data_IF_675940942239
#
_entry.id   IF_675940942239
#
_cell.length_a   1.000
_cell.length_b   1.000
_cell.length_c   1.000
_cell.angle_alpha   90.00
_cell.angle_beta   90.00
_cell.angle_gamma   90.00
#
_symmetry.space_group_name_H-M   'P 1'
#
loop_
_entity.id
_entity.type
_entity.pdbx_description
1 polymer ?
#
# COMPACT_ATOMS: atom_id res chain seq x y z
N UNK A 1 -2.62 -27.33 12.59
CA UNK A 1 -3.14 -27.98 11.16
C UNK A 1 -2.66 -27.06 10.16
N UNK A 2 -1.37 -27.74 9.69
CA UNK A 2 -1.40 -27.08 8.00
C UNK A 2 -2.55 -27.54 7.06
N UNK A 3 -3.81 -26.76 6.44
CA UNK A 3 -4.25 -27.47 5.14
C UNK A 3 -3.53 -27.15 4.16
N UNK A 4 -3.72 -27.93 3.17
CA UNK A 4 -2.97 -28.39 2.60
C UNK A 4 -3.90 -27.76 1.02
N UNK A 5 -3.64 -26.83 0.30
CA UNK A 5 -4.46 -26.31 -0.70
C UNK A 5 -4.65 -27.33 -2.05
N UNK A 6 -6.13 -27.53 -2.25
CA UNK A 6 -6.63 -28.51 -2.92
C UNK A 6 -6.42 -27.72 -4.30
N UNK A 7 -6.80 -28.61 -5.11
CA UNK A 7 -6.59 -28.28 -6.64
C UNK A 7 -8.03 -27.82 -6.65
N UNK A 8 -9.31 -27.82 -6.70
CA UNK A 8 -10.24 -27.27 -7.02
C UNK A 8 -10.23 -25.73 -6.35
N UNK A 9 -9.62 -25.65 -5.05
CA UNK A 9 -9.52 -24.42 -4.49
C UNK A 9 -8.73 -23.77 -5.18
N UNK A 10 -7.59 -23.76 -5.10
CA UNK A 10 -7.10 -23.27 -6.39
C UNK A 10 -7.33 -22.38 -7.99
N UNK A 11 -7.78 -23.26 -8.23
CA UNK A 11 -8.45 -23.51 -9.64
C UNK A 11 -9.32 -22.45 -9.52
N UNK A 12 -10.71 -21.99 -8.61
CA UNK A 12 -11.57 -21.48 -8.59
C UNK A 12 -11.38 -20.22 -7.96
N UNK A 13 -9.83 -19.42 -7.63
CA UNK A 13 -9.00 -18.63 -7.51
C UNK A 13 -8.20 -18.23 -8.29
N UNK A 14 -8.65 -18.37 -9.74
CA UNK A 14 -7.94 -18.19 -11.07
C UNK A 14 -8.73 -17.53 -11.34
N UNK A 15 -8.28 -15.89 -11.67
CA UNK A 15 -8.98 -15.23 -12.98
C UNK A 15 -8.33 -14.62 -14.14
N UNK A 16 -8.87 -14.68 -15.27
CA UNK A 16 -7.89 -14.19 -16.71
C UNK A 16 -7.90 -12.80 -16.13
N UNK A 17 -7.04 -12.11 -16.53
CA UNK A 17 -6.16 -10.96 -16.35
C UNK A 17 -6.91 -10.38 -18.27
N UNK A 18 -7.45 -9.29 -18.03
CA UNK A 18 -8.15 -8.91 -19.42
C UNK A 18 -6.70 -8.37 -19.94
N UNK A 19 -6.24 -7.45 -19.25
CA UNK A 19 -5.22 -6.59 -19.95
C UNK A 19 -3.54 -6.38 -19.15
N UNK A 20 -2.58 -6.73 -20.13
CA UNK A 20 -0.99 -6.85 -19.61
C UNK A 20 -0.65 -5.54 -20.01
N UNK A 21 0.15 -5.26 -19.01
CA UNK A 21 1.19 -4.65 -19.29
C UNK A 21 2.13 -4.38 -20.15
N UNK A 22 2.48 -4.10 -21.43
CA UNK A 22 3.39 -4.00 -22.27
C UNK A 22 4.96 -4.15 -21.95
N UNK A 23 5.19 -3.41 -20.52
CA UNK A 23 6.53 -4.01 -19.77
C UNK A 23 6.64 -4.84 -19.51
N UNK A 24 5.76 -5.94 -19.66
CA UNK A 24 6.10 -6.81 -18.47
C UNK A 24 6.71 -7.92 -20.09
N UNK A 25 6.71 -7.66 -21.30
CA UNK A 25 7.25 -8.36 -22.50
C UNK A 25 6.92 -9.94 -22.21
N UNK A 26 5.80 -10.45 -22.03
CA UNK A 26 5.07 -11.63 -22.17
C UNK A 26 4.82 -12.12 -23.53
N UNK A 27 5.36 -13.15 -23.95
CA UNK A 27 4.87 -14.01 -25.15
C UNK A 27 3.10 -13.96 -25.37
N UNK A 28 2.97 -13.64 -26.19
CA UNK A 28 1.04 -13.34 -26.53
C UNK A 28 0.67 -15.08 -26.81
N UNK A 29 0.92 -15.61 -26.54
CA UNK A 29 0.15 -17.38 -26.17
C UNK A 29 -0.05 -17.92 -25.64
N UNK A 30 -1.80 -17.20 -25.24
CA UNK A 30 -2.76 -17.49 -24.30
C UNK A 30 -3.38 -16.37 -23.39
N UNK A 31 -4.26 -16.57 -22.52
CA UNK A 31 -5.17 -15.94 -21.85
C UNK A 31 -3.95 -16.56 -20.35
N UNK A 32 -3.43 -15.22 -19.41
CA UNK A 32 -3.09 -15.45 -18.39
C UNK A 32 -3.66 -15.04 -17.30
N UNK A 33 -3.52 -15.42 -16.34
CA UNK A 33 -4.50 -15.29 -15.02
C UNK A 33 -3.85 -14.68 -13.63
N UNK A 34 -4.59 -14.36 -12.75
CA UNK A 34 -4.44 -13.65 -11.46
C UNK A 34 -5.13 -15.26 -10.08
N UNK A 35 -3.60 -15.48 -9.55
CA UNK A 35 -3.99 -16.58 -8.25
C UNK A 35 -4.49 -15.52 -7.41
N UNK A 36 -5.74 -15.31 -6.72
CA UNK A 36 -6.10 -14.84 -5.51
C UNK A 36 -6.39 -15.42 -4.50
N UNK A 37 -5.76 -15.94 -3.70
CA UNK A 37 -4.90 -16.35 -2.43
C UNK A 37 -4.88 -15.47 -1.02
N UNK A 38 -5.88 -14.44 -1.26
CA UNK A 38 -6.44 -13.15 -0.15
C UNK A 38 -7.18 -14.18 0.83
N UNK A 39 -6.91 -13.43 1.94
CA UNK A 39 -7.75 -13.90 3.18
C UNK A 39 -8.20 -15.22 3.28
N UNK A 40 -7.21 -16.26 2.98
CA UNK A 40 -7.46 -17.49 3.23
C UNK A 40 -6.76 -17.70 4.02
N UNK A 41 -6.23 -17.36 5.38
CA UNK A 41 -5.81 -17.98 7.07
C UNK A 41 -4.47 -18.83 6.70
N UNK A 42 -3.81 -18.36 5.61
CA UNK A 42 -2.47 -19.17 4.96
C UNK A 42 -1.80 -19.37 5.80
N UNK A 43 -1.31 -20.12 6.92
CA UNK A 43 0.13 -20.34 7.82
C UNK A 43 1.43 -20.48 6.56
N UNK A 44 1.02 -21.25 5.80
CA UNK A 44 2.35 -21.67 4.64
C UNK A 44 1.73 -21.65 3.33
N UNK A 45 2.18 -21.78 2.17
CA UNK A 45 1.83 -22.24 0.86
C UNK A 45 2.22 -23.77 0.77
N UNK A 46 1.25 -24.71 0.98
CA UNK A 46 1.57 -25.79 0.99
C UNK A 46 0.32 -26.66 -0.24
N UNK A 47 0.76 -26.83 -1.58
CA UNK A 47 -0.17 -27.14 -2.29
C UNK A 47 -0.64 -28.98 -1.80
N UNK A 48 -1.47 -29.42 -1.81
CA UNK A 48 -1.51 -30.70 -1.74
C UNK A 48 -1.86 -31.82 -3.19
N UNK A 49 -1.40 -30.94 -4.34
CA UNK A 49 -1.26 -31.76 -5.65
C UNK A 49 0.10 -30.88 -6.33
N UNK A 50 0.42 -31.60 -7.56
CA UNK A 50 1.64 -31.29 -7.76
C UNK A 50 1.71 -30.88 -9.44
N UNK A 51 2.29 -29.56 -9.48
CA UNK A 51 2.28 -29.28 -10.94
C UNK A 51 2.74 -30.17 -12.04
N UNK A 52 2.08 -29.84 -13.04
CA UNK A 52 2.38 -30.76 -14.26
C UNK A 52 3.31 -30.04 -14.76
N UNK A 53 3.86 -31.21 -16.10
CA UNK A 53 5.18 -30.69 -17.07
C UNK A 53 4.60 -30.21 -17.95
N UNK A 54 5.01 -29.08 -18.36
CA UNK A 54 5.28 -28.21 -19.48
C UNK A 54 6.01 -29.19 -20.90
N UNK A 55 4.96 -29.77 -21.13
CA UNK A 55 5.25 -30.83 -22.31
C UNK A 55 3.98 -31.06 -23.47
N UNK A 56 3.60 -30.63 -24.54
CA UNK A 56 2.35 -30.89 -25.38
C UNK A 56 2.03 -29.72 -26.05
N UNK A 57 1.36 -29.68 -27.18
CA UNK A 57 0.42 -28.38 -27.66
C UNK A 57 -0.70 -27.99 -26.86
N UNK A 58 -1.01 -26.85 -26.85
CA UNK A 58 -1.58 -26.48 -25.99
C UNK A 58 -3.44 -26.94 -25.96
N UNK A 59 -3.76 -27.45 -25.10
CA UNK A 59 -5.00 -27.79 -24.55
C UNK A 59 -5.98 -26.70 -24.46
N UNK A 60 -7.35 -26.66 -25.23
CA UNK A 60 -8.49 -25.70 -24.77
C UNK A 60 -8.63 -25.84 -23.65
N UNK A 61 -8.01 -24.50 -22.44
CA UNK A 61 -8.06 -24.35 -21.20
C UNK A 61 -8.33 -25.39 -20.24
N UNK A 62 -7.64 -26.60 -19.86
CA UNK A 62 -8.06 -27.36 -19.09
C UNK A 62 -7.55 -27.90 -17.46
N UNK A 63 -6.83 -26.88 -17.45
CA UNK A 63 -6.31 -26.10 -15.95
C UNK A 63 -5.03 -25.91 -15.64
N UNK A 64 -5.32 -24.87 -14.46
CA UNK A 64 -4.09 -24.36 -14.10
C UNK A 64 -2.97 -25.13 -13.33
N UNK A 65 -3.35 -26.01 -12.80
CA UNK A 65 -2.43 -27.03 -12.22
C UNK A 65 -1.49 -27.98 -13.34
N UNK A 66 -2.04 -27.79 -15.00
CA UNK A 66 -0.82 -28.15 -16.13
C UNK A 66 0.31 -26.98 -16.32
N UNK A 67 -0.06 -25.82 -15.99
CA UNK A 67 0.41 -24.49 -16.68
C UNK A 67 0.50 -23.83 -15.62
N UNK A 68 0.99 -23.47 -14.61
CA UNK A 68 1.46 -22.58 -13.52
C UNK A 68 2.17 -21.39 -13.78
N UNK A 69 2.94 -21.88 -15.02
CA UNK A 69 3.37 -20.49 -15.95
C UNK A 69 2.43 -19.29 -16.62
N UNK A 70 1.39 -19.50 -16.47
CA UNK A 70 0.00 -18.72 -16.77
C UNK A 70 0.11 -17.81 -15.74
N UNK A 71 0.36 -17.96 -14.23
CA UNK A 71 -0.01 -17.19 -13.14
C UNK A 71 1.03 -15.58 -13.63
N UNK A 72 0.23 -15.02 -13.39
CA UNK A 72 1.70 -13.44 -13.80
C UNK A 72 1.25 -12.73 -12.02
N UNK A 73 0.57 -13.03 -11.94
CA UNK A 73 -0.06 -12.27 -10.48
C UNK A 73 -0.42 -13.08 -9.80
N UNK A 74 0.22 -12.97 -8.33
CA UNK A 74 -0.08 -13.65 -7.29
C UNK A 74 -0.46 -12.72 -5.62
N UNK A 75 -1.68 -12.43 -5.52
CA UNK A 75 -2.29 -11.83 -4.23
C UNK A 75 -2.34 -13.35 -3.10
N UNK A 76 -0.97 -13.06 -1.97
CA UNK A 76 -1.39 -13.88 -1.19
C UNK A 76 -1.63 -12.82 0.30
N UNK A 77 -2.25 -11.50 -0.11
CA UNK A 77 -2.38 -10.85 1.26
C UNK A 77 -3.39 -11.08 1.97
N UNK A 78 -2.97 -10.60 3.60
CA UNK A 78 -4.24 -11.11 4.10
C UNK A 78 -4.10 -12.65 4.84
N UNK A 79 -3.04 -12.58 5.01
CA UNK A 79 -2.96 -13.84 5.79
C UNK A 79 -1.88 -14.50 6.82
N UNK A 80 -1.20 -15.38 7.21
CA UNK A 80 -0.74 -15.61 8.35
C UNK A 80 0.69 -16.09 8.14
N UNK A 81 1.10 -15.68 7.25
CA UNK A 81 2.46 -16.39 6.22
C UNK A 81 3.75 -15.67 7.00
N UNK A 82 4.63 -16.49 7.86
CA UNK A 82 5.75 -15.78 8.34
C UNK A 82 6.76 -15.89 7.49
N UNK A 83 6.84 -16.36 6.06
CA UNK A 83 8.31 -16.83 5.29
C UNK A 83 7.23 -16.93 3.97
N UNK A 84 8.25 -16.84 2.88
CA UNK A 84 8.28 -16.76 1.34
C UNK A 84 8.88 -18.25 1.36
N UNK A 85 8.54 -19.43 1.01
CA UNK A 85 9.50 -20.38 0.68
C UNK A 85 9.85 -20.76 -0.49
N UNK A 86 10.78 -21.11 -1.18
CA UNK A 86 11.21 -20.84 -3.01
C UNK A 86 10.33 -22.40 -3.48
N UNK A 87 10.19 -23.70 -2.87
CA UNK A 87 9.26 -24.70 -2.93
C UNK A 87 7.69 -23.84 -3.75
N UNK A 88 7.38 -23.35 -3.05
CA UNK A 88 6.15 -22.81 -2.90
C UNK A 88 5.64 -21.50 -4.09
N UNK A 89 7.05 -21.23 -4.53
CA UNK A 89 6.59 -19.86 -5.56
C UNK A 89 7.81 -20.47 -7.00
N UNK A 90 8.55 -21.73 -6.76
CA UNK A 90 9.13 -22.22 -8.39
C UNK A 90 8.13 -22.11 -9.57
N UNK A 91 6.79 -22.43 -8.92
CA UNK A 91 6.05 -23.01 -9.62
C UNK A 91 6.06 -21.62 -11.04
N UNK A 92 5.78 -20.45 -10.50
CA UNK A 92 5.15 -19.46 -10.69
C UNK A 92 6.41 -18.68 -11.69
N UNK A 93 7.08 -19.66 -12.43
CA UNK A 93 8.10 -18.84 -13.45
C UNK A 93 7.87 -17.63 -14.12
N UNK A 94 6.77 -17.46 -14.62
CA UNK A 94 6.42 -16.54 -14.93
C UNK A 94 5.54 -14.67 -14.29
N UNK A 95 5.83 -15.15 -12.98
CA UNK A 95 5.44 -14.05 -11.99
C UNK A 95 5.97 -12.76 -12.05
N UNK A 96 4.71 -11.41 -12.22
CA UNK A 96 5.41 -10.31 -12.49
C UNK A 96 4.32 -9.49 -11.46
N UNK A 97 3.89 -9.60 -11.17
CA UNK A 97 3.29 -8.90 -9.58
C UNK A 97 3.04 -10.23 -8.61
N UNK A 98 3.21 -10.13 -7.54
CA UNK A 98 3.45 -10.46 -5.84
C UNK A 98 2.76 -9.58 -5.14
N UNK A 99 1.96 -9.85 -4.37
CA UNK A 99 1.49 -9.03 -3.50
C UNK A 99 1.23 -9.91 -2.12
N UNK A 100 2.34 -10.01 -0.93
CA UNK A 100 2.19 -10.32 -0.05
C UNK A 100 2.20 -9.52 1.73
N UNK A 101 1.33 -8.37 1.24
CA UNK A 101 1.21 -7.11 1.98
C UNK A 101 0.72 -8.13 3.28
N UNK A 102 0.15 -7.60 4.47
CA UNK A 102 -0.63 -7.94 5.79
C UNK A 102 -0.75 -9.62 6.09
N UNK A 103 0.96 -9.94 6.36
CA UNK A 103 1.10 -11.39 6.78
C UNK A 103 2.01 -10.97 8.06
N UNK A 104 2.35 -11.88 7.97
CA UNK A 104 3.18 -12.26 9.18
C UNK A 104 5.61 -12.27 8.92
N UNK A 105 5.59 -11.91 7.67
CA UNK A 105 6.87 -12.48 7.28
C UNK A 105 7.74 -11.81 8.03
N UNK A 106 8.78 -12.25 8.43
CA UNK A 106 9.76 -12.01 9.71
C UNK A 106 11.19 -12.27 8.65
N UNK A 107 11.33 -13.09 7.53
CA UNK A 107 12.26 -13.36 6.86
C UNK A 107 12.08 -13.39 5.65
N UNK A 108 13.09 -12.76 4.92
CA UNK A 108 12.85 -11.58 3.12
C UNK A 108 14.01 -13.00 2.66
N UNK A 109 13.06 -13.94 1.83
CA UNK A 109 13.66 -15.19 1.89
C UNK A 109 12.73 -15.48 0.52
N UNK A 110 12.92 -16.53 0.31
CA UNK A 110 11.71 -17.42 -0.77
C UNK A 110 11.64 -16.72 -2.20
N UNK A 111 12.17 -15.87 -2.13
CA UNK A 111 11.64 -14.43 -3.56
C UNK A 111 12.80 -14.81 -4.61
N UNK A 112 13.65 -15.49 -4.72
CA UNK A 112 15.15 -15.41 -5.34
C UNK A 112 14.84 -16.07 -6.29
N UNK A 113 13.92 -17.01 -6.78
CA UNK A 113 13.13 -17.50 -7.88
C UNK A 113 12.24 -16.67 -8.61
N UNK A 114 12.31 -15.93 -8.76
CA UNK A 114 11.16 -14.65 -9.10
C UNK A 114 11.84 -13.90 -10.03
N UNK A 115 12.56 -14.00 -10.93
CA UNK A 115 13.74 -13.72 -11.64
C UNK A 115 13.18 -12.01 -12.56
N UNK A 116 11.78 -12.90 -12.70
CA UNK A 116 11.06 -11.75 -13.82
C UNK A 116 9.94 -10.48 -12.97
N UNK A 117 9.86 -10.36 -11.63
CA UNK A 117 9.40 -10.03 -10.86
C UNK A 117 9.34 -8.70 -11.14
N UNK A 118 8.27 -8.15 -11.27
CA UNK A 118 8.12 -6.34 -11.59
C UNK A 118 7.38 -5.54 -10.67
N UNK A 119 6.53 -6.09 -9.74
CA UNK A 119 5.91 -5.51 -9.10
C UNK A 119 6.00 -6.18 -7.63
N UNK A 120 6.83 -6.16 -6.14
CA UNK A 120 6.49 -6.80 -5.45
C UNK A 120 6.06 -5.77 -4.34
N UNK A 121 5.17 -6.12 -3.06
CA UNK A 121 4.32 -5.69 -2.61
C UNK A 121 4.36 -6.44 -1.32
N UNK A 122 5.43 -6.16 -0.15
CA UNK A 122 5.58 -6.83 1.50
C UNK A 122 5.38 -5.90 2.49
N UNK A 123 4.45 -5.35 2.36
CA UNK A 123 4.10 -4.11 3.46
C UNK A 123 3.37 -4.73 4.28
N UNK A 124 2.84 -4.21 5.80
CA UNK A 124 2.89 -4.46 6.93
C UNK A 124 3.56 -5.82 7.25
N UNK A 125 3.92 -6.13 7.20
CA UNK A 125 4.71 -7.43 7.82
C UNK A 125 5.95 -7.45 8.84
N UNK A 126 6.50 -8.28 9.40
CA UNK A 126 7.95 -8.19 10.03
C UNK A 126 9.15 -7.96 9.63
N UNK A 127 9.56 -7.67 8.54
CA UNK A 127 10.79 -7.50 8.06
C UNK A 127 11.94 -6.46 8.77
N UNK A 128 12.58 -7.11 9.24
CA UNK A 128 13.89 -6.44 9.83
C UNK A 128 14.95 -6.21 8.96
N UNK A 129 15.36 -7.21 7.86
CA UNK A 129 16.43 -6.85 6.95
C UNK A 129 15.98 -7.73 5.34
N UNK A 130 16.52 -7.00 4.51
CA UNK A 130 16.50 -6.90 3.04
C UNK A 130 17.49 -8.04 2.79
N UNK A 131 18.02 -9.22 2.31
CA UNK A 131 18.61 -9.56 2.07
C UNK A 131 18.30 -10.44 0.43
N UNK A 132 19.55 -10.69 0.09
CA UNK A 132 19.33 -11.71 -1.86
C UNK A 132 18.42 -10.72 -2.81
N UNK A 133 18.44 -9.78 -2.75
CA UNK A 133 17.51 -9.00 -4.07
C UNK A 133 18.14 -9.35 -5.60
N UNK A 134 18.96 -9.48 -5.19
CA UNK A 134 20.13 -9.58 -6.50
C UNK A 134 20.01 -10.54 -7.38
N UNK A 135 18.63 -11.31 -7.39
CA UNK A 135 18.11 -12.19 -8.51
C UNK A 135 16.96 -11.38 -9.32
N UNK A 136 16.05 -10.25 -8.66
CA UNK A 136 15.26 -9.65 -9.02
C UNK A 136 15.59 -8.61 -9.85
N UNK A 137 16.57 -8.56 -10.99
CA UNK A 137 17.03 -7.15 -12.00
C UNK A 137 15.91 -7.40 -12.89
N UNK A 138 14.86 -7.26 -12.56
CA UNK A 138 13.45 -7.10 -13.70
C UNK A 138 12.86 -5.84 -12.45
N UNK A 139 12.79 -5.99 -10.94
CA UNK A 139 11.95 -5.30 -10.18
C UNK A 139 12.18 -3.85 -10.71
N UNK A 140 11.22 -3.47 -11.05
CA UNK A 140 10.31 -1.58 -10.88
C UNK A 140 9.73 -1.06 -9.68
N UNK A 141 9.04 -2.01 -8.96
CA UNK A 141 8.08 -1.52 -7.85
C UNK A 141 8.75 -2.33 -6.84
N UNK A 142 9.18 -1.97 -5.52
CA UNK A 142 9.02 -2.62 -4.40
C UNK A 142 8.74 -1.61 -3.11
N UNK A 143 7.45 -2.50 -2.59
CA UNK A 143 6.95 -1.65 -1.21
C UNK A 143 7.45 -2.21 0.33
N UNK A 144 8.17 -2.19 0.85
CA UNK A 144 8.60 -2.60 2.28
C UNK A 144 7.83 -1.77 3.44
N UNK A 145 6.70 -0.70 3.01
CA UNK A 145 6.19 -0.09 3.92
C UNK A 145 5.74 -0.52 5.01
N UNK A 146 5.72 -0.42 6.31
CA UNK A 146 5.03 -1.03 7.35
C UNK A 146 5.53 -2.00 7.88
N UNK A 147 7.25 -2.15 8.39
CA UNK A 147 7.81 -3.05 8.45
C UNK A 147 8.84 -2.91 9.31
N UNK A 148 9.86 -3.75 9.87
CA UNK A 148 10.83 -3.30 10.64
C UNK A 148 12.32 -3.45 10.75
N UNK A 149 12.27 -2.50 9.01
CA UNK A 149 13.76 -2.43 8.61
C UNK A 149 14.59 -1.43 9.43
N UNK A 150 15.57 -1.34 9.71
CA UNK A 150 16.53 -0.28 10.01
C UNK A 150 17.46 -0.03 9.68
N UNK A 151 17.83 -0.77 8.01
CA UNK A 151 19.02 -0.74 7.13
C UNK A 151 18.52 -1.08 5.77
N UNK A 152 19.31 -0.25 4.97
CA UNK A 152 18.83 -0.86 3.67
C UNK A 152 20.10 -0.90 2.67
N UNK A 153 20.97 -0.15 3.19
CA UNK A 153 22.70 -0.64 2.74
C UNK A 153 22.84 -1.82 2.32
N UNK A 154 22.29 -2.97 2.27
CA UNK A 154 22.93 -4.05 1.23
C UNK A 154 21.73 -4.43 0.24
N UNK A 155 21.29 -3.37 -0.89
CA UNK A 155 20.23 -2.88 -1.45
C UNK A 155 21.10 -3.38 -2.85
N UNK A 156 21.34 -4.59 -3.66
CA UNK A 156 22.09 -4.88 -4.42
C UNK A 156 21.15 -3.71 -5.48
N UNK A 157 22.54 -3.60 -7.25
CA UNK A 157 22.16 -3.25 -8.30
C UNK A 157 20.80 -3.34 -8.49
N UNK A 158 19.43 -2.95 -8.32
CA UNK A 158 18.51 -3.13 -9.20
C UNK A 158 18.43 -2.04 -10.06
N UNK A 159 18.90 -2.28 -11.02
CA UNK A 159 19.26 -1.55 -12.26
C UNK A 159 17.88 -0.87 -12.86
N UNK A 160 16.70 -1.27 -12.78
CA UNK A 160 15.05 -1.44 -13.60
C UNK A 160 14.34 -0.40 -12.24
N UNK A 161 14.86 -1.05 -10.85
CA UNK A 161 13.88 0.04 -10.07
C UNK A 161 13.65 1.25 -10.20
N UNK A 162 12.23 1.99 -10.02
CA UNK A 162 11.66 3.08 -10.45
C UNK A 162 10.96 3.53 -9.16
N UNK A 163 10.20 2.47 -8.96
CA UNK A 163 9.50 3.17 -7.26
C UNK A 163 10.00 2.49 -5.77
N UNK A 164 10.43 3.04 -4.90
CA UNK A 164 10.49 2.22 -3.67
C UNK A 164 10.12 3.11 -2.20
N UNK A 165 9.06 1.89 -1.94
CA UNK A 165 8.20 2.51 -0.62
C UNK A 165 8.38 1.80 0.78
N UNK A 166 9.16 2.43 1.40
CA UNK A 166 9.89 1.82 2.66
C UNK A 166 9.08 3.23 3.86
N UNK A 167 8.06 3.76 3.80
CA UNK A 167 7.49 4.46 4.95
C UNK A 167 7.32 3.18 6.18
N UNK A 168 7.27 4.18 7.04
CA UNK A 168 6.81 3.55 8.66
C UNK A 168 7.91 2.12 8.63
N UNK A 169 9.18 2.59 8.93
CA UNK A 169 9.85 1.74 9.24
C UNK A 169 10.86 2.48 10.17
N UNK A 170 12.67 1.42 10.57
CA UNK A 170 13.23 2.07 11.68
C UNK A 170 14.30 2.71 10.65
N UNK A 171 14.57 2.84 9.53
CA UNK A 171 16.02 3.23 8.67
C UNK A 171 16.18 4.66 9.19
N UNK A 172 17.65 4.61 9.47
CA UNK A 172 18.51 5.50 10.05
C UNK A 172 19.12 6.55 8.38
N UNK A 173 19.54 5.70 7.41
CA UNK A 173 20.11 6.03 6.86
C UNK A 173 19.42 5.48 5.38
N UNK A 174 19.61 6.21 3.92
CA UNK A 174 19.33 5.35 2.56
C UNK A 174 20.40 5.53 2.45
N UNK A 175 21.61 4.79 3.08
CA UNK A 175 22.63 3.72 2.12
C UNK A 175 22.30 3.05 1.11
N UNK A 176 22.66 3.07 0.35
CA UNK A 176 21.90 1.81 -0.61
C UNK A 176 21.34 2.31 -1.77
N UNK A 177 20.73 2.91 -1.44
CA UNK A 177 20.03 3.97 -2.54
C UNK A 177 20.59 4.24 -4.04
N UNK A 178 22.08 4.22 -3.80
CA UNK A 178 22.84 5.11 -4.72
C UNK A 178 23.52 3.65 -6.04
N UNK A 179 22.79 2.50 -5.58
CA UNK A 179 22.73 1.50 -6.51
C UNK A 179 21.51 1.23 -7.18
N UNK A 180 20.89 2.27 -7.16
CA UNK A 180 19.72 2.70 -7.89
C UNK A 180 19.47 3.22 -9.11
N UNK A 181 20.32 3.39 -10.42
CA UNK A 181 19.98 4.33 -11.38
C UNK A 181 18.84 4.63 -11.44
N UNK A 182 17.74 4.10 -11.80
CA UNK A 182 16.65 4.39 -12.41
C UNK A 182 15.25 4.82 -11.22
N UNK A 183 15.98 5.31 -9.95
CA UNK A 183 14.81 5.71 -8.92
C UNK A 183 14.38 6.99 -9.14
N UNK A 184 12.99 7.13 -9.11
CA UNK A 184 12.01 8.03 -9.55
C UNK A 184 11.50 8.68 -8.25
N UNK A 185 10.78 7.70 -7.43
CA UNK A 185 9.83 8.04 -6.75
C UNK A 185 10.35 7.00 -4.92
N UNK A 186 10.97 7.74 -4.24
CA UNK A 186 11.30 7.76 -3.12
C UNK A 186 10.08 8.04 -1.70
N UNK A 187 9.56 6.61 -1.44
CA UNK A 187 8.66 7.10 -0.49
C UNK A 187 8.90 6.10 0.77
N UNK A 188 9.60 7.18 2.03
CA UNK A 188 10.62 6.85 3.04
C UNK A 188 10.35 7.85 4.72
N UNK A 189 8.85 8.63 4.58
CA UNK A 189 7.95 9.04 5.71
C UNK A 189 8.18 8.22 6.96
N UNK A 190 7.97 8.67 7.87
CA UNK A 190 7.56 7.86 9.19
C UNK A 190 9.06 6.68 9.77
N UNK A 191 10.27 7.59 9.05
CA UNK A 191 11.64 6.37 9.94
C UNK A 191 12.82 7.50 10.49
N UNK A 192 13.31 7.02 10.93
CA UNK A 192 14.71 7.73 12.06
C UNK A 192 15.58 8.42 10.98
N UNK A 193 15.63 8.71 9.68
CA UNK A 193 16.42 9.78 9.04
C UNK A 193 16.67 10.76 9.33
N UNK A 194 18.29 10.87 9.62
CA UNK A 194 18.79 12.08 10.37
C UNK A 194 19.34 13.19 9.05
N UNK A 195 19.82 12.59 7.50
CA UNK A 195 19.94 13.27 6.80
C UNK A 195 19.34 12.59 5.38
N UNK A 196 19.68 13.43 4.22
CA UNK A 196 19.39 12.75 2.51
C UNK A 196 20.38 12.87 1.57
N UNK A 197 21.97 12.41 2.37
CA UNK A 197 22.99 12.36 1.67
C UNK A 197 23.09 11.58 1.06
N UNK A 198 22.42 10.07 1.37
CA UNK A 198 22.72 9.49 0.37
C UNK A 198 21.80 9.59 -1.29
N UNK A 199 20.85 10.09 -1.17
CA UNK A 199 20.35 10.69 -2.24
C UNK A 199 21.29 11.44 -4.15
N UNK A 200 22.76 11.96 -3.14
CA UNK A 200 22.99 13.08 -4.11
C UNK A 200 23.63 12.31 -5.44
N UNK A 201 23.47 11.34 -5.91
CA UNK A 201 23.63 10.19 -7.02
C UNK A 201 22.28 10.19 -7.87
N UNK A 202 21.05 10.49 -7.25
CA UNK A 202 19.78 9.73 -7.95
C UNK A 202 18.89 10.74 -8.87
N UNK A 203 20.12 11.23 -9.58
CA UNK A 203 19.83 12.66 -11.07
C UNK A 203 18.17 11.95 -11.22
N UNK A 204 17.09 10.90 -11.29
CA UNK A 204 16.43 10.78 -12.10
C UNK A 204 15.22 11.06 -11.23
N UNK A 205 15.08 11.50 -9.61
CA UNK A 205 14.56 11.44 -8.76
C UNK A 205 13.33 12.20 -8.76
N UNK A 206 12.11 12.16 -8.55
CA UNK A 206 10.97 13.05 -9.28
C UNK A 206 10.17 13.23 -8.11
N UNK A 207 10.38 12.00 -6.86
CA UNK A 207 9.33 12.04 -6.35
C UNK A 207 10.07 11.72 -4.44
N UNK A 208 10.05 12.43 -3.65
CA UNK A 208 10.54 12.65 -2.36
C UNK A 208 9.85 12.85 -1.63
N UNK A 209 9.68 11.36 -0.59
CA UNK A 209 8.82 11.62 0.62
C UNK A 209 9.33 11.73 2.04
N UNK A 210 10.17 11.96 2.53
CA UNK A 210 11.36 12.27 3.61
C UNK A 210 10.35 12.97 5.05
N UNK A 211 8.93 13.15 4.90
CA UNK A 211 8.23 13.90 6.56
C UNK A 211 8.49 12.51 7.49
N UNK A 212 8.05 13.62 8.52
CA UNK A 212 8.23 12.55 9.98
C UNK A 212 9.40 11.86 10.20
N UNK A 213 10.35 12.52 10.06
CA UNK A 213 12.07 12.10 10.06
C UNK A 213 12.90 12.89 11.47
N UNK A 214 13.85 12.76 11.18
CA UNK A 214 15.17 13.58 12.10
C UNK A 214 16.09 14.52 11.16
N UNK A 215 15.52 15.04 10.26
CA UNK A 215 16.48 16.08 9.33
C UNK A 215 16.27 17.09 9.85
N UNK A 216 17.80 17.84 10.46
CA UNK A 216 17.91 19.10 10.99
C UNK A 216 18.36 19.74 10.24
N UNK A 217 19.35 19.74 9.17
CA UNK A 217 20.34 20.83 9.01
C UNK A 217 19.72 21.08 7.43
N UNK A 218 19.05 22.17 7.39
CA UNK A 218 18.39 23.01 6.17
C UNK A 218 19.57 23.16 5.34
N UNK A 219 20.79 23.60 5.51
CA UNK A 219 21.80 24.01 4.60
C UNK A 219 22.17 22.91 3.60
N UNK A 220 22.87 21.38 4.44
CA UNK A 220 23.09 20.09 3.57
C UNK A 220 22.18 19.83 3.01
N UNK A 221 20.48 19.62 3.37
CA UNK A 221 19.55 19.60 2.79
C UNK A 221 19.21 20.06 1.42
N UNK A 222 19.51 21.27 0.98
CA UNK A 222 19.72 22.27 -0.08
C UNK A 222 20.37 21.67 -0.82
N UNK A 223 22.14 22.11 -0.60
CA UNK A 223 23.07 21.48 -1.08
C UNK A 223 22.27 20.36 -1.93
N UNK A 224 22.20 19.25 -1.65
CA UNK A 224 21.67 18.00 -2.14
C UNK A 224 20.78 17.76 -2.88
N UNK A 225 19.43 18.64 -2.57
CA UNK A 225 18.24 18.17 -2.93
C UNK A 225 18.17 19.55 -4.33
N UNK A 226 19.37 20.32 -4.24
CA UNK A 226 19.88 21.13 -5.54
C UNK A 226 20.38 20.69 -6.60
N UNK A 227 20.86 19.44 -6.13
CA UNK A 227 21.68 18.86 -7.53
C UNK A 227 20.67 17.74 -8.14
N UNK A 228 19.47 17.20 -7.42
CA UNK A 228 18.39 16.62 -8.20
C UNK A 228 17.48 17.89 -8.92
N UNK A 229 17.92 17.66 -10.08
CA UNK A 229 17.24 18.64 -11.06
C UNK A 229 15.70 18.62 -11.73
N UNK A 230 15.43 17.08 -11.71
CA UNK A 230 13.88 16.03 -12.11
C UNK A 230 13.24 16.43 -10.51
N UNK A 231 13.76 16.77 -9.83
CA UNK A 231 12.84 16.50 -8.45
C UNK A 231 11.54 17.75 -8.29
N UNK A 232 10.13 17.42 -8.54
CA UNK A 232 9.39 18.02 -8.82
C UNK A 232 8.52 17.99 -7.73
N UNK A 233 8.34 16.80 -6.39
CA UNK A 233 7.64 16.62 -5.07
C UNK A 233 8.56 16.16 -4.52
N UNK A 234 8.73 17.54 -3.07
CA UNK A 234 9.10 17.04 -1.68
C UNK A 234 8.23 16.73 -0.51
N UNK A 235 8.50 16.30 0.24
CA UNK A 235 7.53 16.48 1.45
C UNK A 235 8.61 16.46 2.60
N UNK A 236 9.18 17.17 3.21
CA UNK A 236 9.88 17.34 4.49
C UNK A 236 9.59 17.68 5.89
N UNK A 237 7.72 18.12 5.90
CA UNK A 237 6.94 18.25 6.46
C UNK A 237 6.97 17.20 7.93
N UNK A 238 7.07 17.88 9.24
CA UNK A 238 7.25 16.94 10.55
C UNK A 238 9.29 16.64 10.85
N UNK A 239 9.80 17.17 9.82
CA UNK A 239 11.43 17.12 10.55
C UNK A 239 11.82 18.25 11.12
N UNK A 240 12.65 18.51 11.76
CA UNK A 240 13.16 19.28 12.53
C UNK A 240 13.41 20.82 11.56
N UNK A 241 14.14 20.61 10.30
CA UNK A 241 14.51 21.58 9.15
C UNK A 241 13.33 22.25 8.46
N UNK A 242 11.63 21.78 9.21
CA UNK A 242 10.85 23.09 9.10
C UNK A 242 10.50 24.04 9.75
N UNK A 243 11.47 23.76 11.04
CA UNK A 243 11.33 25.50 11.26
C UNK A 243 12.48 26.37 11.52
N UNK A 244 13.03 25.92 10.47
CA UNK A 244 14.24 27.12 10.01
C UNK A 244 13.46 28.17 9.12
N UNK A 245 13.41 29.49 9.48
CA UNK A 245 12.81 30.74 9.05
C UNK A 245 13.40 30.70 7.62
N UNK A 246 14.43 30.33 7.24
CA UNK A 246 14.39 30.15 5.93
C UNK A 246 14.06 29.24 4.76
N UNK A 247 13.42 28.24 5.23
CA UNK A 247 13.08 26.65 4.98
C UNK A 247 12.23 27.03 3.80
N UNK A 248 11.24 27.66 3.42
CA UNK A 248 10.47 27.38 2.32
C UNK A 248 11.27 28.19 1.03
N UNK A 249 12.20 29.27 1.73
CA UNK A 249 12.51 30.64 0.98
C UNK A 249 14.19 29.28 -0.15
N UNK A 250 14.70 29.21 0.82
CA UNK A 250 16.00 27.91 0.64
C UNK A 250 15.88 26.77 -0.99
N UNK A 251 14.75 26.15 -0.48
CA UNK A 251 14.03 25.27 -1.14
C UNK A 251 13.40 25.82 -2.25
N UNK A 252 12.86 27.08 -2.66
CA UNK A 252 12.42 27.49 -3.66
C UNK A 252 13.65 27.84 -4.23
N UNK A 253 14.80 28.40 -3.72
CA UNK A 253 15.97 29.40 -4.66
C UNK A 253 16.86 28.46 -5.19
N UNK A 254 17.16 26.97 -4.55
CA UNK A 254 17.88 26.06 -4.89
C UNK A 254 17.43 25.29 -5.65
N UNK A 255 16.09 24.46 -5.29
CA UNK A 255 15.39 23.51 -5.97
C UNK A 255 14.94 23.51 -7.05
N UNK A 256 14.26 22.99 -8.21
CA UNK A 256 13.09 22.57 -9.25
C UNK A 256 11.78 22.57 -8.27
N UNK A 257 11.55 22.16 -7.05
CA UNK A 257 10.55 21.63 -6.80
C UNK A 257 9.49 21.92 -6.97
N UNK A 258 8.11 21.87 -7.71
CA UNK A 258 6.43 22.41 -7.79
C UNK A 258 5.88 22.31 -6.45
N UNK A 259 6.14 21.05 -6.00
CA UNK A 259 4.92 20.57 -4.90
C UNK A 259 6.13 20.47 -3.46
N UNK A 260 5.98 21.33 -2.61
CA UNK A 260 6.28 21.10 -1.21
C UNK A 260 5.70 20.58 -0.40
N UNK A 261 5.59 19.82 0.61
CA UNK A 261 4.79 19.51 1.96
C UNK A 261 3.19 19.43 0.99
N UNK A 262 2.59 18.80 -0.04
CA UNK A 262 1.11 19.03 -0.14
C UNK A 262 1.03 20.66 -0.89
N UNK A 263 1.98 21.46 -0.64
CA UNK A 263 1.65 22.94 -1.34
C UNK A 263 2.13 23.39 -2.33
N UNK A 264 1.47 23.42 -3.95
CA UNK A 264 2.22 23.76 -4.91
C UNK A 264 2.78 25.06 -4.38
N UNK A 265 4.20 25.64 -4.80
CA UNK A 265 5.59 26.28 -4.67
C UNK A 265 5.55 27.24 -6.16
N UNK A 266 5.33 26.12 -7.15
CA UNK A 266 5.67 27.11 -8.66
C UNK A 266 4.69 26.53 -9.52
N UNK A 267 3.99 27.24 -9.93
CA UNK A 267 2.78 27.26 -11.16
C UNK A 267 3.13 26.30 -12.01
N UNK A 268 2.86 25.28 -12.42
CA UNK A 268 2.87 24.39 -13.35
C UNK A 268 3.54 24.76 -14.73
N UNK A 269 4.31 24.39 -15.21
CA UNK A 269 4.71 24.80 -16.52
C UNK A 269 3.28 23.87 -17.66
N UNK A 270 3.26 25.63 -18.37
CA UNK A 270 2.02 25.20 -19.83
C UNK A 270 2.86 24.51 -19.99
N UNK A 271 1.87 23.07 -20.73
CA UNK A 271 2.80 21.79 -21.66
C UNK A 271 2.87 22.82 -22.36
N UNK A 272 4.03 22.58 -22.98
CA UNK A 272 5.11 23.41 -24.06
C UNK A 272 4.55 22.21 -25.38
N UNK A 273 3.27 23.37 -26.16
CA UNK A 273 3.45 22.43 -27.41
C UNK A 273 4.60 22.01 -27.65
N UNK A 274 4.47 20.35 -28.15
CA UNK A 274 5.61 19.78 -29.09
C UNK A 274 4.32 19.69 -30.32
N UNK A 275 5.18 20.74 -30.81
CA UNK A 275 5.07 21.14 -32.36
C UNK A 275 5.70 20.37 -32.99
N UNK A 276 5.50 19.92 -33.93
CA UNK A 276 6.63 18.87 -34.80
C UNK A 276 6.39 20.21 -36.21
N UNK A 277 7.45 20.94 -36.54
CA UNK A 277 7.99 21.01 -37.71
C UNK A 277 9.26 21.94 -38.12
N UNK A 278 9.83 21.35 -38.63
CA UNK A 278 11.09 22.33 -39.20
C UNK A 278 10.87 23.36 -40.51
N UNK A 279 11.01 24.26 -39.99
CA UNK A 279 11.38 25.49 -40.86
C UNK A 279 11.60 27.41 -40.54
N UNK A 280 12.40 27.82 -40.43
CA UNK A 280 13.23 29.14 -40.42
C UNK A 280 11.38 30.29 -40.49
N UNK A 281 11.79 31.08 -39.42
CA UNK A 281 11.96 32.73 -39.83
C UNK A 281 10.84 32.87 -39.06
N UNK A 282 10.71 33.95 -37.64
CA UNK A 282 10.30 34.52 -36.77
C UNK A 282 9.03 35.46 -37.41
N UNK A 283 7.90 35.60 -37.20
CA UNK A 283 7.17 36.56 -36.77
C UNK A 283 5.78 36.92 -35.37
N UNK A 284 6.55 37.88 -34.86
CA UNK A 284 5.15 38.43 -34.32
C UNK A 284 3.72 38.08 -33.78
N UNK A 285 3.38 37.79 -32.33
CA UNK A 285 2.58 37.52 -31.63
C UNK A 285 1.07 38.66 -31.65
N UNK A 286 0.20 38.31 -32.19
CA UNK A 286 -0.96 38.92 -32.48
C UNK A 286 -1.98 38.91 -31.24
N UNK A 287 -2.41 39.53 -29.85
CA UNK A 287 -3.17 39.17 -29.45
C UNK A 287 -4.63 38.46 -29.77
N UNK A 288 -4.95 37.81 -28.64
CA UNK A 288 -6.66 37.33 -29.00
C UNK A 288 -7.30 37.95 -28.06
N UNK A 289 -8.28 38.81 -28.34
CA UNK A 289 -9.35 39.79 -27.87
C UNK A 289 -10.35 39.60 -27.26
N UNK A 290 -10.85 38.78 -26.58
CA UNK A 290 -12.18 38.56 -26.14
C UNK A 290 -11.94 37.68 -24.26
N UNK A 291 -11.90 38.39 -23.72
CA UNK A 291 -12.08 38.09 -22.42
C UNK A 291 -13.44 37.09 -22.08
N UNK A 292 -14.39 36.86 -22.81
CA UNK A 292 -15.40 36.27 -22.73
C UNK A 292 -14.92 34.92 -23.24
N UNK A 293 -14.23 34.93 -24.14
CA UNK A 293 -14.14 32.98 -24.27
C UNK A 293 -13.00 32.82 -23.46
N UNK A 294 -12.04 32.85 -23.13
CA UNK A 294 -11.24 32.65 -21.77
C UNK A 294 -12.30 32.68 -20.95
N UNK A 295 -13.16 33.38 -20.15
CA UNK A 295 -13.24 33.21 -19.02
C UNK A 295 -14.61 32.25 -19.41
N UNK A 296 -15.41 31.62 -20.48
CA UNK A 296 -15.70 30.47 -20.89
C UNK A 296 -15.07 29.22 -20.83
N UNK A 297 -13.57 29.31 -21.52
CA UNK A 297 -13.04 28.43 -21.25
C UNK A 297 -12.07 28.27 -19.74
N UNK A 298 -12.18 29.06 -18.94
CA UNK A 298 -11.92 29.07 -17.36
C UNK A 298 -12.78 28.15 -16.55
N UNK A 299 -13.90 28.22 -16.98
CA UNK A 299 -15.33 27.70 -16.46
C UNK A 299 -15.61 26.42 -16.96
N UNK A 300 -15.40 25.95 -17.96
CA UNK A 300 -15.19 24.49 -18.27
C UNK A 300 -14.22 23.94 -17.78
N UNK A 301 -12.91 24.33 -17.63
CA UNK A 301 -11.64 23.79 -16.96
C UNK A 301 -12.12 23.82 -15.47
N UNK A 302 -12.79 24.52 -14.64
CA UNK A 302 -12.59 24.44 -13.73
C UNK A 302 -13.97 23.39 -13.08
N UNK A 303 -15.35 23.34 -14.42
CA UNK A 303 -16.16 22.40 -13.92
C UNK A 303 -15.79 21.04 -14.25
N UNK A 304 -14.86 20.60 -15.25
CA UNK A 304 -13.64 19.54 -15.82
C UNK A 304 -13.17 19.02 -14.22
N UNK A 305 -12.24 19.68 -13.68
CA UNK A 305 -11.78 19.42 -12.65
C UNK A 305 -12.86 18.71 -11.18
N UNK A 306 -13.55 19.87 -11.23
CA UNK A 306 -14.88 19.66 -10.34
C UNK A 306 -15.57 18.42 -9.99
N UNK A 307 -15.83 18.13 -11.92
CA UNK A 307 -16.28 16.30 -12.12
C UNK A 307 -15.06 15.54 -11.86
N UNK A 308 -13.73 15.47 -11.71
CA UNK A 308 -12.69 14.58 -11.54
C UNK A 308 -12.72 14.43 -9.73
N UNK A 309 -12.60 15.28 -9.23
CA UNK A 309 -12.53 15.34 -7.99
C UNK A 309 -14.14 14.40 -7.59
N UNK A 310 -15.11 14.89 -8.14
CA UNK A 310 -16.16 14.08 -7.84
C UNK A 310 -16.23 12.88 -7.87
N UNK A 311 -15.71 12.46 -8.70
CA UNK A 311 -15.57 10.78 -9.26
C UNK A 311 -14.32 10.33 -8.44
N UNK A 312 -13.60 10.76 -8.11
CA UNK A 312 -12.57 10.23 -6.78
C UNK A 312 -13.48 10.33 -5.71
N UNK A 313 -13.56 11.13 -4.91
CA UNK A 313 -14.50 11.21 -4.13
C UNK A 313 -15.78 9.89 -4.01
N UNK A 314 -16.26 9.65 -5.00
CA UNK A 314 -17.39 8.49 -5.30
C UNK A 314 -16.50 7.25 -5.17
N UNK A 315 -15.57 7.37 -5.76
CA UNK A 315 -14.36 5.92 -5.74
C UNK A 315 -14.45 6.00 -4.39
N UNK A 316 -13.65 6.42 -3.40
CA UNK A 316 -13.60 6.64 -2.11
C UNK A 316 -14.82 6.12 -0.96
N UNK A 317 -15.86 6.84 -1.14
CA UNK A 317 -17.10 6.46 -0.78
C UNK A 317 -17.63 5.10 -0.71
N UNK A 318 -17.33 4.38 -2.35
CA UNK A 318 -17.84 3.32 -2.61
C UNK A 318 -16.49 2.39 -1.76
N UNK A 319 -15.60 2.82 -1.75
CA UNK A 319 -14.07 1.70 -0.98
C UNK A 319 -15.01 1.94 0.30
N UNK A 320 -15.24 2.70 0.84
CA UNK A 320 -15.85 2.71 2.57
C UNK A 320 -17.10 1.79 2.45
N UNK A 321 -17.97 1.91 2.00
CA UNK A 321 -19.10 1.15 1.46
C UNK A 321 -19.00 -0.18 1.61
N UNK A 322 -18.18 -0.60 0.81
CA UNK A 322 -17.52 -2.19 0.36
C UNK A 322 -17.21 -2.58 1.61
N UNK A 323 -16.11 -1.84 2.81
CA UNK A 323 -15.76 -1.60 4.21
C UNK A 323 -17.14 -1.98 5.19
N UNK A 324 -18.03 -1.14 5.10
CA UNK A 324 -19.43 -1.56 6.31
C UNK A 324 -19.72 -2.69 5.72
N UNK A 325 -20.04 -3.04 4.45
CA UNK A 325 -20.93 -4.52 4.22
C UNK A 325 -20.07 -5.86 4.70
N UNK A 326 -18.44 -5.22 4.38
CA UNK A 326 -17.21 -6.75 4.68
C UNK A 326 -17.62 -6.82 6.06
N UNK A 327 -17.47 -5.57 6.85
CA UNK A 327 -17.40 -5.63 8.95
C UNK A 327 -18.82 -5.98 9.01
N UNK A 328 -20.04 -6.00 8.35
CA UNK A 328 -21.60 -6.35 8.79
C UNK A 328 -21.73 -7.96 8.80
N UNK A 329 -20.93 -8.50 7.54
CA UNK A 329 -20.62 -9.88 7.45
C UNK A 329 -19.79 -10.53 8.11
N UNK A 330 -18.76 -9.65 8.42
CA UNK A 330 -17.75 -9.99 9.47
C UNK A 330 -18.50 -10.44 11.21
N UNK A 331 -19.28 -9.66 11.20
CA UNK A 331 -20.12 -9.54 12.70
C UNK A 331 -21.48 -10.58 12.71
N UNK A 332 -21.75 -10.90 11.15
CA UNK A 332 -22.98 -11.76 11.28
C UNK A 332 -22.23 -12.73 11.35
N UNK A 333 -21.36 -13.16 10.59
CA UNK A 333 -20.44 -14.36 10.61
C UNK A 333 -19.58 -14.88 12.66
N UNK A 334 -19.80 -13.63 13.11
CA UNK A 334 -19.38 -14.09 14.79
C UNK A 334 -20.17 -14.34 15.68
N UNK A 335 -21.23 -13.90 15.07
CA UNK A 335 -22.71 -14.05 15.56
C UNK A 335 -23.09 -15.51 15.46
N UNK A 336 -23.11 -16.03 14.57
CA UNK A 336 -23.61 -17.12 13.79
C UNK A 336 -22.22 -18.32 14.71
N UNK A 337 -21.40 -17.87 14.61
CA UNK A 337 -20.38 -18.72 15.17
C UNK A 337 -20.49 -18.69 16.62
N UNK A 338 -21.10 -17.99 17.42
CA UNK A 338 -20.96 -17.58 18.77
C UNK A 338 -22.71 -18.45 19.01
N UNK A 339 -23.35 -18.77 18.43
CA UNK A 339 -24.88 -19.60 18.58
C UNK A 339 -24.51 -20.76 18.35
N UNK A 340 -23.58 -21.03 17.61
CA UNK A 340 -22.96 -22.52 17.10
C UNK A 340 -22.72 -23.22 18.05
N UNK A 341 -21.69 -22.73 18.91
CA UNK A 341 -21.22 -22.54 19.83
C UNK A 341 -21.78 -23.16 21.63
N UNK A 342 -23.07 -22.46 21.39
CA UNK A 342 -23.92 -21.94 22.42
C UNK A 342 -24.82 -23.14 22.73
N UNK A 343 -25.25 -23.70 21.38
CA UNK A 343 -25.95 -24.81 21.02
C UNK A 343 -25.81 -26.21 20.81
N UNK A 344 -23.82 -26.10 20.67
CA UNK A 344 -23.09 -27.28 21.04
C UNK A 344 -22.97 -27.65 22.36
N UNK A 345 -22.67 -26.54 23.04
CA UNK A 345 -22.51 -26.95 24.58
C UNK A 345 -23.89 -27.26 25.04
N UNK A 346 -25.21 -26.81 24.92
CA UNK A 346 -26.14 -27.02 25.19
C UNK A 346 -26.74 -28.59 25.11
N UNK A 347 -26.24 -28.80 23.89
CA UNK A 347 -26.48 -30.13 22.80
C UNK A 347 -25.43 -31.48 24.56
N UNK A 348 -24.27 -30.99 24.62
CA UNK A 348 -23.59 -31.53 25.47
C UNK A 348 -23.59 -31.64 27.21
N UNK A 349 -24.97 -30.54 27.51
CA UNK A 349 -25.76 -30.63 28.90
C UNK A 349 -26.11 -31.67 28.51
N UNK A 350 -27.11 -31.49 27.86
CA UNK A 350 -28.51 -33.18 27.58
C UNK A 350 -27.97 -33.84 27.65
N UNK A 351 -26.36 -34.46 27.65
CA UNK A 351 -26.11 -35.33 27.11
C UNK A 351 -25.37 -36.15 28.34
N UNK A 352 -25.78 -35.23 29.87
CA UNK A 352 -25.08 -35.78 30.56
C UNK A 352 -25.94 -35.99 32.08
N UNK A 353 -25.62 -37.19 32.64
CA UNK A 353 -26.59 -37.91 33.79
C UNK A 353 -26.41 -36.91 35.35
N UNK A 354 -27.63 -37.04 35.74
CA UNK A 354 -27.85 -36.65 36.85
C UNK A 354 -27.10 -36.38 38.10
N UNK A 355 -26.24 -37.80 37.83
CA UNK A 355 -25.12 -37.83 38.74
C UNK A 355 -23.80 -37.35 38.26
N UNK A 356 -23.91 -36.52 37.08
CA UNK A 356 -22.59 -36.03 36.80
C UNK A 356 -22.72 -34.27 36.49
N UNK A 357 -23.97 -33.93 36.94
CA UNK A 357 -23.98 -32.49 37.17
C UNK A 357 -23.77 -32.05 38.77
N UNK A 358 -24.18 -33.42 39.40
CA UNK A 358 -24.13 -32.85 40.83
C UNK A 358 -22.64 -32.54 40.91
N UNK A 359 -22.74 -30.94 41.35
CA UNK A 359 -21.57 -30.32 42.01
C UNK A 359 -20.78 -29.22 40.80
N UNK A 360 -21.70 -28.65 40.15
CA UNK A 360 -21.47 -27.93 38.81
C UNK A 360 -22.53 -26.85 39.28
N UNK A 361 -22.10 -25.41 40.08
CA UNK A 361 -22.54 -24.62 40.47
C UNK A 361 -22.62 -23.24 38.83
N UNK A 362 -23.64 -22.51 39.43
CA UNK A 362 -23.69 -21.65 38.24
C UNK A 362 -22.99 -20.68 37.58
N UNK A 363 -22.14 -20.27 38.82
CA UNK A 363 -20.70 -19.50 38.93
C UNK A 363 -19.61 -20.19 38.03
N UNK A 364 -19.48 -21.43 38.36
CA UNK A 364 -18.62 -22.07 37.69
C UNK A 364 -18.71 -22.09 36.07
N UNK A 365 -19.64 -22.19 36.09
CA UNK A 365 -20.11 -22.18 33.93
C UNK A 365 -19.77 -20.78 33.88
N UNK A 366 -19.95 -19.54 34.49
CA UNK A 366 -20.01 -18.20 33.87
C UNK A 366 -18.67 -18.30 33.93
N UNK A 367 -17.52 -18.57 34.57
CA UNK A 367 -15.93 -18.20 34.72
C UNK A 367 -15.40 -18.89 33.47
N UNK A 368 -15.76 -19.99 32.90
CA UNK A 368 -15.43 -20.99 32.04
C UNK A 368 -16.26 -20.95 30.77
N UNK A 369 -17.14 -20.32 30.86
CA UNK A 369 -17.76 -19.36 29.20
C UNK A 369 -17.43 -18.49 29.05
N UNK A 370 -16.50 -17.59 29.68
CA UNK A 370 -16.18 -16.64 29.68
C UNK A 370 -15.03 -16.63 28.38
N UNK A 371 -15.76 -16.09 27.18
CA UNK A 371 -15.23 -15.83 26.30
C UNK A 371 -14.67 -14.20 26.58
N UNK A 372 -13.34 -13.83 25.83
CA UNK A 372 -12.98 -12.20 26.24
C UNK A 372 -14.04 -11.86 25.55
N UNK A 373 -14.85 -11.30 26.64
CA UNK A 373 -15.77 -10.17 25.95
C UNK A 373 -14.46 -8.84 25.09
N UNK A 374 -15.35 -8.22 24.06
CA UNK A 374 -14.70 -6.89 23.26
C UNK A 374 -13.75 -6.18 24.05
N UNK A 375 -12.59 -6.40 24.79
CA UNK A 375 -12.71 -5.61 25.83
C UNK A 375 -13.07 -4.26 25.82
N UNK A 376 -13.55 -4.08 27.07
CA UNK A 376 -14.34 -2.71 27.45
C UNK A 376 -13.64 -1.73 26.19
N UNK A 377 -14.30 -0.85 25.55
CA UNK A 377 -14.01 0.37 24.90
C UNK A 377 -13.44 1.40 26.73
N UNK A 378 -12.32 1.05 27.07
CA UNK A 378 -11.66 1.81 28.33
C UNK A 378 -11.67 3.13 28.08
N UNK A 379 -13.30 3.82 27.17
CA UNK A 379 -13.02 5.45 27.51
C UNK A 379 -14.60 5.05 27.12
N UNK A 380 -15.44 5.25 27.93
CA UNK A 380 -16.65 6.25 27.92
C UNK A 380 -16.08 7.58 28.40
N UNK A 381 -15.85 8.68 27.44
CA UNK A 381 -16.22 9.94 27.80
C UNK A 381 -17.14 10.54 29.07
N UNK A 382 -17.04 10.96 29.92
CA UNK A 382 -17.56 11.73 31.18
C UNK A 382 -18.51 12.01 30.37
N UNK A 383 -19.77 11.98 30.90
CA UNK A 383 -21.32 12.33 30.14
C UNK A 383 -21.18 14.02 31.05
N UNK A 384 -19.95 14.86 30.47
CA UNK A 384 -20.37 16.61 30.84
C UNK A 384 -19.60 17.01 29.71
N UNK A 385 -19.82 18.36 29.27
CA UNK A 385 -20.12 18.67 27.71
C UNK A 385 -20.63 18.19 26.40
N UNK A 386 -22.18 17.77 26.32
CA UNK A 386 -22.47 18.01 25.40
C UNK A 386 -22.47 19.61 24.26
N UNK A 387 -21.73 19.78 22.92
CA UNK A 387 -21.88 21.06 22.75
C UNK A 387 -22.59 21.33 22.60
N UNK A 388 -22.99 22.93 22.59
CA UNK A 388 -24.17 23.42 22.39
C UNK A 388 -24.52 23.72 20.79
N UNK A 389 -25.48 23.15 19.59
CA UNK A 389 -25.22 23.09 18.37
C UNK A 389 -26.40 24.10 18.43
N UNK A 390 -26.82 25.19 18.96
CA UNK A 390 -28.10 26.33 18.93
C UNK A 390 -27.92 27.35 17.57
N UNK A 391 -26.15 27.81 17.95
CA UNK A 391 -25.86 28.77 17.21
C UNK A 391 -24.60 28.21 16.01
N UNK A 392 -25.00 27.26 15.39
CA UNK A 392 -23.57 27.44 14.27
C UNK A 392 -23.89 27.30 12.77
N UNK A 393 -24.00 28.47 12.57
CA UNK A 393 -24.11 29.14 11.29
C UNK A 393 -23.36 28.89 9.48
N UNK A 394 -22.32 27.78 10.10
CA UNK A 394 -20.94 28.18 8.53
C UNK A 394 -20.52 26.66 8.76
N UNK A 395 -20.58 25.55 7.80
CA UNK A 395 -20.62 24.00 7.45
C UNK A 395 -19.01 24.06 8.00
N UNK A 396 -18.13 25.01 7.12
CA UNK A 396 -16.93 25.19 7.35
C UNK A 396 -16.38 24.39 8.87
N UNK A 397 -16.71 24.94 9.94
CA UNK A 397 -16.77 25.02 11.22
C UNK A 397 -17.50 23.61 11.95
N UNK A 398 -18.49 23.15 11.44
CA UNK A 398 -19.18 21.95 11.32
C UNK A 398 -18.08 20.77 11.53
N UNK A 399 -17.78 20.93 10.07
CA UNK A 399 -16.44 20.23 9.50
C UNK A 399 -15.43 19.96 10.34
N UNK A 400 -15.11 20.87 10.86
CA UNK A 400 -13.85 20.93 12.08
C UNK A 400 -14.14 20.64 13.03
N UNK A 401 -15.15 20.90 13.79
CA UNK A 401 -15.62 20.43 15.03
C UNK A 401 -15.76 18.80 15.17
N UNK A 402 -16.59 18.36 13.71
CA UNK A 402 -16.79 16.81 13.45
C UNK A 402 -14.82 16.27 13.17
N UNK A 403 -13.81 16.91 12.67
CA UNK A 403 -13.07 16.26 12.44
C UNK A 403 -12.54 16.27 13.90
N UNK A 404 -12.45 16.73 14.81
CA UNK A 404 -12.24 17.24 16.14
C UNK A 404 -12.73 16.03 17.05
N UNK A 405 -13.89 15.75 16.86
CA UNK A 405 -14.31 14.73 17.51
C UNK A 405 -14.05 13.64 17.13
N UNK A 406 -13.86 12.93 15.70
CA UNK A 406 -13.09 12.06 15.21
C UNK A 406 -11.83 11.46 15.63
N UNK A 407 -10.77 12.58 15.88
CA UNK A 407 -9.60 12.52 16.25
C UNK A 407 -9.32 12.60 17.68
N UNK A 408 -10.63 13.07 18.73
CA UNK A 408 -10.79 12.48 20.29
C UNK A 408 -10.80 10.91 20.59
N UNK A 409 -11.42 10.46 19.45
CA UNK A 409 -11.88 8.95 19.83
C UNK A 409 -10.68 8.07 19.48
N UNK A 410 -9.74 8.66 18.88
CA UNK A 410 -8.40 8.46 18.73
C UNK A 410 -7.22 8.31 19.55
N UNK A 411 -7.16 9.57 20.53
CA UNK A 411 -6.34 9.58 21.58
C UNK A 411 -6.74 9.29 22.71
N UNK A 412 -8.03 9.10 23.25
CA UNK A 412 -8.03 8.36 24.38
C UNK A 412 -8.25 6.69 24.01
N UNK A 413 -7.26 6.23 23.23
CA UNK A 413 -6.97 4.59 23.16
C UNK A 413 -5.27 4.85 23.97
N UNK A 414 -4.85 5.30 24.63
CA UNK A 414 -3.64 5.31 25.01
C UNK A 414 -3.31 4.97 26.37
#
# INVERSE_FOLDING_TARGET
MSAHLKEDFVERRCHPISSIPQSWQLENRGQYMELDLKMCQLKNIQYAFQWGKESGPLPRLASIIETPSRIVRLDLSLNELTALENENLIPFRNLRDLNASLNRINKFSGIEVLKHLYSLNVSHNFIKKIDNLVPLSSLVELNLSMNELMDISYMPSLINLEILNINNNKIRSLDGVQSLPRLREVHAQRNDLEDVVPLTSCFHLQILNVADNHIATLHNTVDILGQLKRLEVLSLHGNPVERDRQYRTEILQHTNVMTLDNVSIRPLPKKADVDMTYRFNEPSYKHVHNIHTLQDAAKQAFEERMREAKVKMEDQISFMQRRIIELQNEYADYEFKLKTDLESCLRYLDSLSATELNGVSSHTIRDTMGTPGPKPWTHRPKKDDKPDYSNVKQTEQVLKLASLELTRDTQDMY
#
